data_IF_119485954391
#
_entry.id   IF_119485954391
#
_cell.length_a   1.000
_cell.length_b   1.000
_cell.length_c   1.000
_cell.angle_alpha   90.00
_cell.angle_beta   90.00
_cell.angle_gamma   90.00
#
_symmetry.space_group_name_H-M   'P 1'
#
loop_
_entity.id
_entity.type
_entity.pdbx_description
1 polymer ?
#
# COMPACT_ATOMS: atom_id res chain seq x y z
N UNK A 1 -5.36 23.09 -8.19
CA UNK A 1 -4.08 22.30 -8.59
C UNK A 1 -3.62 22.00 -7.04
N UNK A 2 -3.06 20.48 -7.04
CA UNK A 2 -2.61 19.80 -5.21
C UNK A 2 -4.05 19.19 -4.59
N UNK A 3 -5.42 19.75 -5.60
CA UNK A 3 -6.65 19.17 -5.13
C UNK A 3 -6.29 17.15 -5.06
N UNK A 4 -7.07 16.52 -4.42
CA UNK A 4 -6.93 14.80 -4.73
C UNK A 4 -7.77 14.73 -6.41
N UNK A 5 -8.50 14.87 -6.60
CA UNK A 5 -8.70 14.42 -8.53
C UNK A 5 -7.63 15.02 -9.16
N UNK A 6 -7.07 16.22 -8.86
CA UNK A 6 -6.01 16.75 -9.75
C UNK A 6 -4.70 15.16 -10.03
N UNK A 7 -4.44 14.05 -8.61
CA UNK A 7 -3.78 13.43 -8.53
C UNK A 7 -4.82 11.72 -8.86
N UNK A 8 -5.81 11.90 -8.63
CA UNK A 8 -6.18 10.36 -8.40
C UNK A 8 -7.58 10.37 -9.66
N UNK A 9 -8.15 9.73 -10.03
CA UNK A 9 -8.92 9.17 -10.57
C UNK A 9 -9.94 8.63 -9.40
N UNK A 10 -10.79 9.34 -9.01
CA UNK A 10 -11.81 8.85 -7.49
C UNK A 10 -13.59 8.38 -7.80
N UNK A 11 -13.47 8.54 -9.27
CA UNK A 11 -14.92 8.05 -9.96
C UNK A 11 -15.37 6.58 -9.48
N UNK A 12 -16.17 6.19 -8.96
CA UNK A 12 -16.21 5.09 -8.34
C UNK A 12 -15.29 4.34 -7.44
N UNK A 13 -14.41 5.05 -6.93
CA UNK A 13 -13.21 4.48 -5.67
C UNK A 13 -14.40 4.49 -4.34
N UNK A 14 -14.26 3.47 -3.70
CA UNK A 14 -14.55 3.67 -2.62
C UNK A 14 -14.02 4.46 -1.62
N UNK A 15 -12.50 4.49 -1.93
CA UNK A 15 -11.81 5.13 -1.06
C UNK A 15 -11.71 6.49 -1.08
N UNK A 16 -13.02 7.36 -2.13
CA UNK A 16 -13.51 8.73 -1.80
C UNK A 16 -13.28 9.69 -1.11
N UNK A 17 -14.40 8.82 -0.21
CA UNK A 17 -14.70 9.90 1.17
C UNK A 17 -13.54 9.86 2.32
N UNK A 18 -12.16 9.24 1.63
CA UNK A 18 -10.48 9.95 2.56
C UNK A 18 -10.45 11.16 2.44
N UNK A 19 -11.23 11.69 1.02
CA UNK A 19 -10.50 13.49 0.87
C UNK A 19 -11.80 14.14 0.99
N UNK A 20 -12.98 13.90 1.95
CA UNK A 20 -14.13 14.86 1.87
C UNK A 20 -13.32 15.93 3.01
N UNK A 21 -14.06 16.95 2.35
CA UNK A 21 -13.70 18.28 3.48
C UNK A 21 -12.21 18.39 3.05
N UNK A 22 -11.36 17.78 2.14
CA UNK A 22 -9.96 18.27 1.83
C UNK A 22 -10.23 19.74 0.82
N UNK A 23 -8.87 20.40 1.38
CA UNK A 23 -8.23 21.25 0.35
C UNK A 23 -6.97 20.93 -0.38
N UNK A 24 -6.09 19.82 -0.12
CA UNK A 24 -5.08 19.75 -0.48
C UNK A 24 -5.32 17.81 -0.31
N UNK A 25 -4.61 16.98 -1.48
CA UNK A 25 -4.26 15.65 -1.70
C UNK A 25 -3.77 15.42 0.01
N UNK A 26 -2.76 15.66 0.40
CA UNK A 26 -2.05 14.99 1.43
C UNK A 26 -3.16 15.55 2.58
N UNK A 27 -3.67 15.95 2.84
CA UNK A 27 -4.56 15.84 4.23
C UNK A 27 -5.71 14.61 4.12
N UNK A 28 -5.76 14.15 3.46
CA UNK A 28 -6.31 12.70 3.53
C UNK A 28 -5.32 11.72 4.14
N UNK A 29 -4.04 11.94 4.73
CA UNK A 29 -3.16 11.37 5.64
C UNK A 29 -4.06 11.34 7.11
N UNK A 30 -4.26 12.58 7.14
CA UNK A 30 -5.18 13.08 8.81
C UNK A 30 -6.14 11.61 9.03
N UNK A 31 -6.83 11.74 7.81
CA UNK A 31 -8.24 11.16 7.77
C UNK A 31 -8.26 9.67 7.63
N UNK A 32 -7.20 9.06 7.26
CA UNK A 32 -7.11 7.54 7.18
C UNK A 32 -7.58 7.24 8.69
N UNK A 33 -7.45 7.57 9.96
CA UNK A 33 -7.49 6.76 11.15
C UNK A 33 -8.85 6.57 11.51
N UNK A 34 -9.89 7.86 11.10
CA UNK A 34 -11.49 7.74 10.91
C UNK A 34 -11.89 7.18 9.69
N UNK A 35 -11.68 7.23 8.67
CA UNK A 35 -12.18 6.54 7.74
C UNK A 35 -11.65 5.10 8.08
N UNK A 36 -11.31 4.30 8.25
CA UNK A 36 -11.12 3.04 9.15
C UNK A 36 -12.01 3.13 10.01
N UNK A 37 -11.65 3.37 11.19
CA UNK A 37 -12.56 3.30 11.66
C UNK A 37 -14.50 3.71 11.53
N UNK A 38 -14.79 4.04 10.90
CA UNK A 38 -15.91 4.52 10.24
C UNK A 38 -16.70 3.55 9.18
N UNK A 39 -15.50 2.53 8.57
CA UNK A 39 -15.69 1.82 7.32
C UNK A 39 -14.99 0.45 7.09
N UNK A 40 -14.49 -0.49 8.74
CA UNK A 40 -14.02 -1.40 8.86
C UNK A 40 -14.84 -2.04 9.33
N UNK A 41 -15.27 -3.46 8.97
CA UNK A 41 -16.43 -4.56 9.17
C UNK A 41 -15.20 -5.65 9.38
N UNK A 42 -14.57 -6.15 10.77
CA UNK A 42 -13.23 -6.77 10.83
C UNK A 42 -13.84 -8.14 10.77
N UNK A 43 -12.97 -9.15 9.71
CA UNK A 43 -13.78 -10.28 9.75
C UNK A 43 -12.73 -11.62 10.10
N UNK A 44 -11.55 -11.34 10.87
CA UNK A 44 -10.57 -12.11 11.39
C UNK A 44 -10.57 -12.06 12.72
N UNK A 45 -11.50 -12.34 13.54
CA UNK A 45 -11.67 -12.91 15.03
C UNK A 45 -11.48 -14.33 15.33
N UNK A 46 -12.46 -14.71 14.46
CA UNK A 46 -12.47 -16.10 14.73
C UNK A 46 -11.34 -17.04 14.01
N UNK A 47 -10.55 -16.28 12.56
CA UNK A 47 -9.48 -17.11 12.20
C UNK A 47 -8.55 -17.13 13.18
N UNK A 48 -7.95 -15.86 14.25
CA UNK A 48 -7.59 -16.23 15.36
C UNK A 48 -7.68 -16.78 16.38
N UNK A 49 -8.98 -16.59 16.84
CA UNK A 49 -9.26 -17.52 17.80
C UNK A 49 -8.07 -17.45 19.18
N UNK A 50 -7.79 -16.26 19.20
CA UNK A 50 -7.13 -15.42 20.26
C UNK A 50 -5.79 -15.61 19.87
N UNK A 51 -5.20 -16.51 19.26
CA UNK A 51 -4.22 -16.43 18.64
C UNK A 51 -3.83 -14.98 17.55
N UNK A 52 -2.23 -14.68 17.90
CA UNK A 52 -2.40 -13.63 16.59
C UNK A 52 -1.40 -14.78 15.43
N UNK A 53 -0.94 -15.82 15.68
CA UNK A 53 -0.41 -16.90 14.47
C UNK A 53 -1.20 -17.84 13.95
N UNK A 54 -1.77 -18.00 13.02
CA UNK A 54 -2.34 -18.74 11.91
C UNK A 54 -1.51 -20.38 12.03
N UNK A 55 -2.03 -21.58 12.33
CA UNK A 55 -1.53 -22.88 12.40
C UNK A 55 -1.62 -23.52 11.20
N UNK A 56 -2.58 -23.28 10.55
CA UNK A 56 -3.00 -23.72 9.54
C UNK A 56 -3.94 -22.84 8.53
N UNK A 57 -3.61 -23.71 7.59
CA UNK A 57 -4.25 -22.66 6.36
C UNK A 57 -5.79 -22.65 6.25
N UNK A 58 -6.39 -21.18 5.86
CA UNK A 58 -7.76 -20.91 6.13
C UNK A 58 -8.48 -20.35 5.02
N UNK A 59 -9.83 -20.10 4.64
CA UNK A 59 -10.25 -19.67 3.57
C UNK A 59 -11.44 -18.79 4.70
N UNK A 60 -12.02 -17.73 3.44
CA UNK A 60 -12.77 -16.86 4.07
C UNK A 60 -14.21 -17.15 2.55
N UNK A 61 -14.96 -17.45 2.76
CA UNK A 61 -15.71 -17.23 1.38
C UNK A 61 -17.25 -16.93 2.14
N UNK A 62 -18.19 -16.00 1.34
CA UNK A 62 -19.13 -15.56 1.62
C UNK A 62 -19.36 -14.76 3.03
N UNK A 63 -18.34 -14.66 3.85
CA UNK A 63 -18.30 -14.13 5.18
C UNK A 63 -17.92 -15.20 5.78
N UNK A 64 -17.90 -16.22 5.81
CA UNK A 64 -17.55 -17.18 6.15
C UNK A 64 -16.47 -18.17 6.49
N UNK A 65 -15.94 -18.32 8.26
CA UNK A 65 -14.54 -18.52 8.12
C UNK A 65 -15.07 -20.46 7.39
N UNK A 66 -13.84 -20.66 6.79
CA UNK A 66 -13.46 -22.28 6.53
C UNK A 66 -12.28 -23.03 7.03
N UNK A 67 -12.45 -23.81 8.10
CA UNK A 67 -10.95 -24.51 8.58
C UNK A 67 -10.15 -25.50 7.97
N UNK A 68 -11.38 -26.80 7.00
CA UNK A 68 -11.24 -27.91 6.66
C UNK A 68 -12.00 -28.15 5.80
N UNK A 69 -11.69 -29.23 5.26
CA UNK A 69 -12.88 -29.47 4.15
C UNK A 69 -12.60 -28.94 2.63
N UNK A 70 -11.76 -28.14 2.61
CA UNK A 70 -11.28 -27.56 0.96
C UNK A 70 -10.08 -27.99 0.73
N UNK A 71 -9.82 -27.75 -0.45
CA UNK A 71 -8.48 -28.21 -0.95
C UNK A 71 -8.14 -26.53 -1.76
N UNK A 72 -6.59 -26.44 -1.91
CA UNK A 72 -6.31 -25.13 -2.49
C UNK A 72 -5.40 -25.77 -3.76
N UNK A 73 -5.66 -25.46 -5.22
CA UNK A 73 -4.59 -25.30 -6.44
C UNK A 73 -3.91 -24.00 -6.27
N UNK A 74 -2.34 -24.19 -5.78
CA UNK A 74 -1.37 -23.06 -5.58
C UNK A 74 -1.01 -22.44 -7.03
N UNK A 75 -0.84 -23.20 -7.78
CA UNK A 75 -0.52 -22.39 -9.31
C UNK A 75 -1.32 -21.39 -9.68
N UNK A 76 -3.29 -21.77 -9.19
CA UNK A 76 -4.08 -21.18 -9.69
C UNK A 76 -5.25 -19.96 -8.74
N UNK A 77 -4.39 -19.83 -7.46
CA UNK A 77 -5.20 -19.91 -6.68
C UNK A 77 -6.77 -20.46 -6.57
N UNK A 78 -6.92 -21.63 -6.76
CA UNK A 78 -8.32 -21.85 -6.92
C UNK A 78 -8.65 -22.46 -5.49
N UNK A 79 -9.54 -22.47 -4.65
CA UNK A 79 -10.18 -23.22 -3.94
C UNK A 79 -11.13 -23.99 -4.26
N UNK A 80 -11.68 -25.11 -3.78
CA UNK A 80 -12.47 -26.24 -3.93
C UNK A 80 -13.10 -27.30 -2.77
N UNK A 81 -14.26 -27.08 -2.44
CA UNK A 81 -14.64 -27.85 -1.27
C UNK A 81 -16.01 -28.55 -1.83
N UNK A 82 -15.82 -30.03 -1.71
CA UNK A 82 -16.65 -31.22 -2.08
C UNK A 82 -16.60 -30.94 -3.51
N UNK A 83 -15.81 -30.69 -4.34
CA UNK A 83 -15.55 -30.82 -5.76
C UNK A 83 -16.22 -29.30 -6.67
N UNK A 84 -16.77 -28.82 -6.02
CA UNK A 84 -17.24 -27.56 -6.01
C UNK A 84 -16.15 -26.28 -5.44
N UNK A 85 -16.13 -24.95 -7.02
CA UNK A 85 -14.99 -23.86 -7.18
C UNK A 85 -15.90 -23.11 -6.29
N UNK A 86 -14.59 -22.56 -4.85
CA UNK A 86 -15.97 -21.23 -4.15
C UNK A 86 -15.06 -20.43 -5.07
N UNK A 87 -15.85 -19.02 -5.64
CA UNK A 87 -15.15 -18.06 -6.88
C UNK A 87 -15.69 -16.57 -5.46
N UNK A 88 -14.30 -16.23 -5.78
CA UNK A 88 -13.98 -15.14 -4.71
C UNK A 88 -13.25 -15.75 -3.58
N UNK A 89 -13.32 -16.75 -2.87
CA UNK A 89 -12.69 -17.43 -1.38
C UNK A 89 -11.21 -16.78 -1.53
N UNK A 90 -11.21 -15.98 -0.35
CA UNK A 90 -9.39 -15.27 0.00
C UNK A 90 -9.13 -16.79 1.04
N UNK A 91 -7.76 -16.80 0.64
CA UNK A 91 -6.56 -17.77 1.02
C UNK A 91 -5.72 -16.96 2.36
N UNK A 92 -6.19 -17.18 3.03
CA UNK A 92 -4.95 -16.82 4.22
C UNK A 92 -4.01 -18.31 4.87
N UNK A 93 -2.96 -18.36 4.05
CA UNK A 93 -2.12 -19.27 4.24
C UNK A 93 -1.13 -19.46 6.07
N UNK A 94 -0.83 -20.38 6.32
CA UNK A 94 -0.75 -21.16 7.28
C UNK A 94 0.61 -20.11 7.28
N UNK A 95 1.40 -19.65 8.63
CA UNK A 95 2.24 -19.19 8.83
C UNK A 95 1.89 -17.25 9.20
N UNK A 96 0.67 -17.07 9.01
CA UNK A 96 0.74 -15.64 8.87
C UNK A 96 0.80 -15.20 10.60
N UNK A 97 0.42 -13.88 10.60
CA UNK A 97 0.37 -13.09 11.76
C UNK A 97 -0.83 -12.78 11.89
N UNK A 98 -1.86 -12.06 12.13
CA UNK A 98 -3.07 -11.09 12.79
C UNK A 98 -2.86 -10.73 13.89
N UNK A 99 -2.35 -9.71 14.16
CA UNK A 99 -1.80 -9.17 15.39
C UNK A 99 -2.94 -8.08 16.38
N UNK A 100 -4.23 -7.89 15.36
CA UNK A 100 -5.43 -7.28 15.85
C UNK A 100 -6.64 -7.71 14.73
N UNK A 101 -8.08 -7.71 15.71
CA UNK A 101 -9.02 -8.29 16.12
C UNK A 101 -9.76 -6.77 14.50
N UNK A 102 -9.23 -5.56 14.35
CA UNK A 102 -9.63 -4.70 13.51
C UNK A 102 -8.98 -5.01 12.54
N UNK A 103 -9.19 -5.87 11.41
CA UNK A 103 -8.31 -6.71 10.63
C UNK A 103 -9.22 -6.57 9.33
N UNK A 104 -9.91 -6.38 8.40
CA UNK A 104 -10.62 -6.52 7.11
C UNK A 104 -9.94 -7.51 6.14
N UNK A 105 -10.22 -8.58 5.53
CA UNK A 105 -10.07 -9.04 4.75
C UNK A 105 -10.92 -9.45 3.36
N UNK A 106 -10.54 -8.40 2.00
CA UNK A 106 -12.08 -9.01 1.20
C UNK A 106 -11.85 -9.87 0.37
N UNK A 107 -12.79 -10.24 -0.77
CA UNK A 107 -12.66 -11.38 -1.52
C UNK A 107 -11.55 -11.96 -2.42
N UNK A 108 -11.33 -12.70 -2.68
CA UNK A 108 -10.61 -13.49 -3.92
C UNK A 108 -9.10 -12.62 -2.78
N UNK A 109 -8.75 -12.51 -2.07
CA UNK A 109 -7.51 -11.73 -1.68
C UNK A 109 -7.01 -13.25 -0.54
N UNK A 110 -5.42 -12.85 -1.04
CA UNK A 110 -4.10 -13.99 -0.78
C UNK A 110 -3.32 -13.53 -0.11
N UNK A 111 -3.09 -13.89 1.32
CA UNK A 111 -2.00 -13.96 2.32
C UNK A 111 -1.21 -15.21 2.15
N UNK A 112 0.12 -14.95 2.07
CA UNK A 112 0.85 -15.54 1.89
C UNK A 112 1.69 -15.60 3.27
N UNK A 113 2.38 -17.21 3.68
CA UNK A 113 3.10 -17.39 5.08
C UNK A 113 4.21 -16.33 4.87
N UNK A 114 4.04 -15.96 6.65
CA UNK A 114 5.64 -14.82 7.17
C UNK A 114 4.90 -13.57 7.11
N UNK A 115 3.65 -13.27 6.56
CA UNK A 115 3.24 -11.67 6.18
C UNK A 115 2.91 -11.69 8.12
N UNK A 116 3.02 -10.33 7.98
CA UNK A 116 2.31 -9.82 9.69
C UNK A 116 1.82 -8.51 9.90
N UNK A 117 0.49 -8.44 9.90
CA UNK A 117 -0.33 -7.75 9.78
C UNK A 117 -0.99 -7.58 10.80
N UNK A 118 -0.83 -5.94 11.15
CA UNK A 118 -1.51 -4.96 12.48
C UNK A 118 -2.35 -4.25 12.12
N UNK A 119 -3.35 -4.36 12.93
CA UNK A 119 -4.81 -3.58 13.20
C UNK A 119 -4.31 -2.06 13.68
N UNK A 120 -5.44 -1.09 13.04
CA UNK A 120 -6.59 -1.42 12.57
C UNK A 120 -6.18 -1.37 11.09
N UNK A 121 -6.75 -2.44 10.25
CA UNK A 121 -6.38 -2.47 8.70
C UNK A 121 -7.31 -2.89 7.62
N UNK A 122 -7.33 -2.41 6.59
CA UNK A 122 -8.62 -2.72 5.71
C UNK A 122 -7.39 -3.09 4.36
N UNK A 123 -7.68 -4.58 3.85
CA UNK A 123 -7.26 -5.17 2.67
C UNK A 123 -8.62 -5.73 1.86
N UNK A 124 -8.62 -4.79 0.81
CA UNK A 124 -9.70 -4.78 -0.38
C UNK A 124 -9.77 -6.41 -1.26
N UNK A 125 -10.12 -6.28 -1.73
CA UNK A 125 -10.69 -7.53 -2.52
C UNK A 125 -9.98 -7.41 -4.11
N UNK A 126 -9.63 -9.02 -4.42
CA UNK A 126 -8.60 -9.72 -5.17
C UNK A 126 -7.32 -8.79 -4.95
N UNK A 127 -6.80 -8.82 -3.44
CA UNK A 127 -5.41 -8.68 -3.12
C UNK A 127 -4.25 -9.35 -3.18
N UNK A 128 -2.94 -9.61 -3.10
CA UNK A 128 -1.96 -9.97 -3.01
C UNK A 128 -0.95 -9.72 -1.85
N UNK A 129 -0.89 -10.10 -0.75
CA UNK A 129 -0.21 -9.76 0.67
C UNK A 129 0.99 -11.21 0.24
N UNK A 130 2.11 -10.28 -0.06
CA UNK A 130 3.02 -11.64 -0.25
C UNK A 130 3.91 -11.99 0.86
N UNK A 131 4.75 -13.00 0.39
CA UNK A 131 5.58 -13.65 1.70
C UNK A 131 6.24 -12.42 2.70
N UNK A 132 6.66 -12.16 3.99
CA UNK A 132 7.48 -11.67 4.85
C UNK A 132 7.00 -10.07 4.47
N UNK A 133 5.76 -9.57 3.79
CA UNK A 133 5.02 -8.55 4.10
C UNK A 133 4.76 -7.89 5.34
N UNK A 134 4.76 -6.62 5.61
CA UNK A 134 4.40 -6.17 7.12
C UNK A 134 3.68 -4.96 6.82
N UNK A 135 2.55 -4.96 7.74
CA UNK A 135 1.65 -3.73 7.85
C UNK A 135 1.35 -3.95 9.15
N UNK A 136 1.32 -2.18 9.14
CA UNK A 136 1.95 -2.02 10.57
C UNK A 136 0.74 -1.00 11.54
N UNK A 137 -0.52 -1.33 10.76
CA UNK A 137 -1.77 -0.88 11.14
C UNK A 137 -1.64 0.97 10.89
N UNK A 138 -3.41 1.13 10.63
CA UNK A 138 -3.70 2.59 9.84
C UNK A 138 -3.51 2.33 8.55
N UNK A 139 -3.61 0.86 7.86
CA UNK A 139 -3.34 0.98 6.49
C UNK A 139 -4.55 0.49 5.58
N UNK A 140 -4.44 1.43 4.60
CA UNK A 140 -5.84 0.66 3.32
C UNK A 140 -5.14 0.50 2.40
N UNK A 141 -5.07 -0.98 2.04
CA UNK A 141 -4.95 -1.67 0.81
C UNK A 141 -5.87 -1.94 0.05
N UNK A 142 -6.54 -0.96 -0.68
CA UNK A 142 -7.22 -1.20 -2.08
C UNK A 142 -7.81 -2.07 -2.78
N UNK A 143 -8.58 -2.55 -3.93
CA UNK A 143 -8.84 -3.57 -4.36
C UNK A 143 -7.12 -3.75 -5.44
N UNK A 144 -7.19 -5.21 -5.99
CA UNK A 144 -6.36 -5.42 -7.02
C UNK A 144 -4.93 -5.02 -6.89
N UNK A 145 -4.68 -4.70 -5.30
CA UNK A 145 -3.05 -4.73 -4.69
C UNK A 145 -2.09 -5.47 -4.84
N UNK A 146 -0.94 -5.44 -4.66
CA UNK A 146 0.30 -6.49 -4.51
C UNK A 146 0.90 -5.50 -3.70
N UNK A 147 1.25 -6.08 -2.25
CA UNK A 147 2.23 -5.80 -1.15
C UNK A 147 3.07 -6.64 -1.13
N UNK A 148 4.03 -6.88 -1.79
CA UNK A 148 5.03 -7.87 -2.11
C UNK A 148 5.94 -8.33 -0.91
N UNK A 149 6.88 -8.69 -1.88
CA UNK A 149 8.20 -9.56 -0.64
C UNK A 149 8.69 -8.48 0.06
N UNK A 150 8.44 -8.64 1.39
CA UNK A 150 9.09 -7.48 2.55
C UNK A 150 9.06 -6.07 2.05
N UNK A 151 7.77 -6.16 1.88
CA UNK A 151 7.09 -4.57 1.37
C UNK A 151 6.78 -4.23 3.34
N UNK A 152 7.07 -2.90 3.37
CA UNK A 152 6.36 -2.52 4.50
C UNK A 152 5.71 -0.98 4.30
N UNK A 153 4.56 -1.38 5.21
CA UNK A 153 3.54 -0.25 5.10
C UNK A 153 3.16 0.63 6.24
N UNK A 154 3.11 1.34 6.41
CA UNK A 154 2.54 1.91 7.63
C UNK A 154 1.53 3.46 7.83
N UNK A 155 0.53 3.69 8.05
CA UNK A 155 -0.33 5.02 8.07
C UNK A 155 -0.14 5.30 6.66
N UNK A 156 -0.66 4.52 5.79
CA UNK A 156 -0.62 4.62 4.40
C UNK A 156 -1.67 4.37 3.53
N UNK A 157 -2.15 4.57 2.48
CA UNK A 157 -3.27 4.33 1.35
C UNK A 157 -2.63 3.68 -0.16
N UNK A 158 -2.87 2.71 -0.63
CA UNK A 158 -3.17 2.03 -1.55
C UNK A 158 -4.62 2.54 -2.33
N UNK A 159 -4.57 3.31 -3.07
CA UNK A 159 -6.04 3.52 -3.38
C UNK A 159 -6.93 3.09 -4.50
N UNK A 160 -6.11 1.76 -4.68
CA UNK A 160 -6.47 0.36 -5.84
C UNK A 160 -5.41 0.05 -7.38
N UNK A 161 -5.21 -1.05 -7.72
CA UNK A 161 -4.63 -1.81 -8.48
C UNK A 161 -2.70 -0.92 -8.44
N UNK A 162 -2.09 -0.76 -7.20
CA UNK A 162 -1.19 -0.32 -7.46
C UNK A 162 -0.39 -2.03 -6.97
N UNK A 163 0.94 -1.57 -7.22
CA UNK A 163 1.69 -2.75 -7.19
C UNK A 163 2.60 -2.10 -6.45
N UNK A 164 3.35 -2.64 -4.98
CA UNK A 164 4.54 -2.59 -4.07
C UNK A 164 5.30 -4.28 -4.02
N UNK A 165 5.63 -4.77 -5.12
CA UNK A 165 5.60 -6.21 -5.44
C UNK A 165 7.14 -6.69 -4.53
N UNK A 166 8.54 -5.78 -4.45
CA UNK A 166 9.87 -6.02 -3.84
C UNK A 166 10.11 -5.24 -2.77
N UNK A 167 10.36 -5.30 -1.81
CA UNK A 167 11.11 -4.34 -0.63
C UNK A 167 11.40 -2.84 -0.79
N UNK A 168 9.48 -2.49 -0.76
CA UNK A 168 9.39 -1.55 -0.38
C UNK A 168 9.14 -0.65 0.95
N UNK A 169 9.27 0.63 1.18
CA UNK A 169 9.07 1.11 2.48
C UNK A 169 7.75 1.97 1.96
N UNK A 170 6.84 2.00 2.44
CA UNK A 170 5.63 2.98 2.08
C UNK A 170 4.94 3.26 3.91
N UNK A 171 5.47 4.49 4.27
CA UNK A 171 4.92 5.45 5.56
C UNK A 171 4.30 6.43 4.85
N UNK A 172 3.53 7.07 6.22
CA UNK A 172 2.70 8.09 5.33
C UNK A 172 2.43 8.71 4.23
N UNK A 173 2.06 7.47 3.45
CA UNK A 173 1.83 8.18 2.23
C UNK A 173 0.32 8.15 1.70
N UNK A 174 0.30 8.04 0.37
CA UNK A 174 -1.26 7.97 -0.69
C UNK A 174 -0.35 7.47 -2.01
N UNK A 175 -1.10 6.26 -2.62
CA UNK A 175 -0.82 5.89 -3.69
C UNK A 175 -1.60 6.10 -4.88
N UNK A 176 -2.22 6.22 -5.75
CA UNK A 176 -2.85 5.82 -7.09
C UNK A 176 -2.82 4.81 -7.30
N UNK A 177 -3.28 4.36 -8.64
CA UNK A 177 -2.37 3.08 -9.66
C UNK A 177 -1.48 3.23 -9.61
N UNK A 178 -0.28 2.71 -8.88
CA UNK A 178 1.17 3.14 -9.34
C UNK A 178 1.79 1.67 -9.74
N UNK A 179 2.96 1.73 -10.01
CA UNK A 179 3.98 0.41 -10.17
C UNK A 179 5.57 0.67 -9.55
N UNK A 180 5.66 -0.05 -8.29
CA UNK A 180 6.83 0.51 -7.37
C UNK A 180 7.65 -0.43 -8.00
N UNK A 181 8.76 0.12 -8.44
CA UNK A 181 10.15 -0.77 -8.35
C UNK A 181 10.92 -1.17 -7.40
N UNK A 182 11.32 -2.60 -7.78
CA UNK A 182 12.14 -3.26 -6.68
C UNK A 182 12.70 -2.46 -5.40
N UNK A 183 13.02 -1.93 -4.37
CA UNK A 183 13.32 -1.49 -2.94
C UNK A 183 13.25 -0.02 -3.61
N UNK A 184 11.83 0.65 -3.76
CA UNK A 184 11.24 1.81 -3.52
C UNK A 184 11.48 2.05 -2.51
N UNK A 185 11.74 3.22 -1.68
CA UNK A 185 11.94 3.95 -0.26
C UNK A 185 11.05 5.35 -0.37
N UNK A 186 9.58 5.42 0.96
CA UNK A 186 9.31 6.98 0.52
C UNK A 186 9.75 6.96 1.93
N UNK A 187 10.27 7.87 2.26
CA UNK A 187 10.91 8.44 3.28
C UNK A 187 10.20 9.39 3.71
N UNK A 188 9.68 9.28 4.86
CA UNK A 188 8.54 10.27 5.75
C UNK A 188 8.29 10.96 6.73
N UNK A 189 10.11 10.95 7.62
CA UNK A 189 10.95 11.49 8.29
C UNK A 189 11.72 12.52 7.68
N UNK A 190 12.04 14.11 7.98
CA UNK A 190 13.33 15.26 8.20
C UNK A 190 14.28 14.66 8.77
N UNK A 191 15.55 14.71 8.57
CA UNK A 191 16.34 14.15 9.39
C UNK A 191 16.17 15.54 10.73
N UNK A 192 16.21 16.68 9.74
CA UNK A 192 15.84 17.36 11.06
C UNK A 192 14.42 17.82 11.89
N UNK A 193 14.54 18.05 12.98
CA UNK A 193 12.80 17.78 13.81
C UNK A 193 12.16 19.32 13.06
N UNK A 194 11.46 18.90 12.57
CA UNK A 194 10.00 20.06 11.79
C UNK A 194 9.58 19.29 11.18
N UNK A 195 8.27 19.90 11.44
CA UNK A 195 6.97 19.69 10.27
C UNK A 195 7.49 19.86 8.78
N UNK A 196 6.66 19.05 7.68
CA UNK A 196 6.66 19.45 6.13
C UNK A 196 6.24 20.24 6.21
N UNK A 197 6.99 21.20 5.04
CA UNK A 197 6.61 22.44 4.22
C UNK A 197 6.89 22.01 3.00
N UNK A 198 6.04 22.02 2.02
CA UNK A 198 6.10 22.28 0.27
C UNK A 198 6.72 23.62 0.02
N UNK A 199 7.14 23.63 -1.09
CA UNK A 199 7.54 24.51 -1.45
C UNK A 199 7.57 24.28 -3.21
N UNK A 200 6.19 25.12 -3.49
CA UNK A 200 6.03 24.59 -5.47
C UNK A 200 5.48 26.09 -5.84
N UNK A 201 6.35 25.94 -7.04
CA UNK A 201 6.35 26.89 -7.64
C UNK A 201 6.66 28.95 -6.96
N UNK A 202 7.75 28.17 -6.01
CA UNK A 202 7.28 29.13 -4.87
C UNK A 202 7.13 29.94 -3.81
N UNK A 203 5.61 28.85 -3.90
CA UNK A 203 4.78 29.18 -2.67
C UNK A 203 4.82 27.84 -1.80
N UNK A 204 5.21 28.37 -0.38
CA UNK A 204 4.87 27.85 0.55
C UNK A 204 3.39 26.94 1.11
N UNK A 205 3.38 25.70 1.27
CA UNK A 205 2.54 25.00 2.12
C UNK A 205 2.95 24.58 3.28
N UNK A 206 2.39 24.55 4.45
CA UNK A 206 2.23 24.90 5.36
C UNK A 206 1.33 22.93 5.60
N UNK A 207 1.88 21.54 5.68
CA UNK A 207 1.26 20.77 5.56
C UNK A 207 0.75 20.45 7.33
N UNK A 208 1.14 20.61 7.93
CA UNK A 208 1.00 20.87 8.95
C UNK A 208 1.47 18.56 9.73
N UNK A 209 2.37 18.44 9.16
CA UNK A 209 2.40 17.10 9.04
C UNK A 209 4.09 17.16 10.00
N UNK A 210 4.65 15.63 11.16
CA UNK A 210 5.36 15.86 11.23
C UNK A 210 6.52 14.30 10.89
N UNK A 211 5.29 13.85 10.19
CA UNK A 211 5.60 12.59 9.10
C UNK A 211 4.56 12.64 8.20
N UNK A 212 5.28 12.59 6.58
CA UNK A 212 4.68 12.69 5.37
C UNK A 212 5.67 12.28 4.56
N UNK A 213 5.27 10.74 3.94
CA UNK A 213 6.07 9.73 2.82
C UNK A 213 5.72 10.88 1.30
N UNK A 214 4.89 10.51 0.82
CA UNK A 214 4.60 10.71 -0.49
C UNK A 214 3.17 10.70 -1.13
N UNK A 215 2.62 11.86 -2.21
CA UNK A 215 1.69 11.16 -2.60
C UNK A 215 2.04 10.71 -4.74
N UNK A 216 1.91 9.71 -4.56
CA UNK A 216 1.97 9.31 -6.18
C UNK A 216 0.60 9.02 -6.62
N UNK A 217 0.47 9.92 -7.31
CA UNK A 217 -0.75 9.78 -8.89
C UNK A 217 -0.98 8.63 -9.53
N UNK A 218 -1.94 8.70 -10.61
CA UNK A 218 -2.37 7.80 -11.25
C UNK A 218 -1.14 7.26 -11.94
N UNK A 219 -0.86 6.35 -12.46
CA UNK A 219 0.20 6.09 -13.47
C UNK A 219 1.91 6.36 -13.25
N UNK A 220 2.03 6.77 -12.12
CA UNK A 220 3.08 6.75 -11.23
C UNK A 220 3.63 5.57 -11.63
N UNK A 221 5.16 5.30 -12.70
CA UNK A 221 5.89 4.48 -12.18
C UNK A 221 7.16 4.48 -11.67
N UNK A 222 8.32 3.77 -10.91
CA UNK A 222 9.46 3.84 -10.11
C UNK A 222 10.04 2.77 -10.85
N UNK A 223 11.32 3.29 -11.02
CA UNK A 223 12.69 2.08 -11.04
C UNK A 223 13.37 1.42 -10.00
N UNK A 224 13.70 0.88 -9.96
CA UNK A 224 14.47 -0.18 -8.97
C UNK A 224 15.18 0.65 -7.98
N UNK A 225 15.46 0.92 -6.78
CA UNK A 225 16.07 1.51 -5.86
C UNK A 225 16.23 2.73 -5.79
N UNK A 226 14.83 3.78 -6.44
CA UNK A 226 14.38 4.58 -6.50
C UNK A 226 13.70 5.13 -4.65
N UNK A 227 14.21 6.54 -4.69
CA UNK A 227 13.82 6.91 -3.20
C UNK A 227 13.28 7.77 -3.27
N UNK A 228 12.01 8.71 -2.51
CA UNK A 228 11.48 9.52 -2.35
C UNK A 228 12.09 10.75 -0.88
N UNK A 229 12.41 12.35 -1.21
CA UNK A 229 11.93 12.74 0.19
C UNK A 229 10.54 12.45 0.86
N UNK A 230 10.62 13.19 2.13
CA UNK A 230 9.32 13.64 2.98
C UNK A 230 8.66 14.53 2.05
N UNK A 231 7.32 14.15 1.87
CA UNK A 231 6.29 15.22 1.23
C UNK A 231 6.81 15.13 -0.30
N UNK A 232 7.06 14.50 -0.66
CA UNK A 232 7.40 14.13 -2.38
C UNK A 232 5.61 13.97 -3.09
N UNK A 233 5.25 15.07 -3.97
CA UNK A 233 4.01 14.79 -5.24
C UNK A 233 4.84 14.47 -6.31
N UNK A 234 4.54 13.20 -6.72
CA UNK A 234 4.63 12.82 -8.12
C UNK A 234 3.28 13.00 -8.79
N UNK A 235 2.81 13.92 -9.67
CA UNK A 235 1.70 13.92 -11.01
C UNK A 235 1.65 12.92 -11.74
N UNK A 236 0.26 12.96 -12.26
CA UNK A 236 0.38 11.46 -12.94
C UNK A 236 0.82 11.27 -14.19
N UNK A 237 1.03 10.05 -14.16
CA UNK A 237 2.10 9.33 -15.40
C UNK A 237 3.54 9.57 -15.22
N UNK A 238 4.24 10.21 -14.03
CA UNK A 238 5.61 10.54 -13.99
C UNK A 238 6.04 8.87 -13.86
N UNK A 239 7.18 9.10 -14.60
CA UNK A 239 8.58 8.01 -13.86
C UNK A 239 9.74 8.67 -13.32
N UNK A 240 9.62 7.69 -12.24
CA UNK A 240 10.98 7.78 -11.47
C UNK A 240 12.00 6.84 -12.17
N UNK A 241 12.93 7.84 -12.72
CA UNK A 241 14.34 6.06 -13.22
C UNK A 241 14.59 5.70 -12.06
N UNK A 242 15.09 4.28 -11.97
CA UNK A 242 16.11 3.64 -10.77
C UNK A 242 17.17 4.26 -10.52
N UNK A 243 17.61 4.09 -9.14
CA UNK A 243 18.34 4.56 -8.80
C UNK A 243 18.18 5.83 -8.56
N UNK A 244 17.06 7.04 -9.03
CA UNK A 244 17.11 8.48 -8.78
C UNK A 244 16.11 8.80 -7.51
N UNK A 245 16.69 9.72 -7.42
CA UNK A 245 15.84 10.67 -6.31
C UNK A 245 14.61 11.80 -6.28
N UNK A 246 13.54 11.27 -5.83
CA UNK A 246 12.57 12.64 -6.20
C UNK A 246 12.50 13.37 -5.00
N UNK A 247 12.47 14.34 -5.26
CA UNK A 247 12.25 15.67 -3.95
C UNK A 247 11.23 16.60 -4.48
N UNK A 248 10.04 17.27 -3.88
CA UNK A 248 9.33 17.63 -3.69
C UNK A 248 8.42 17.45 -4.77
N UNK A 249 7.88 18.33 -5.88
CA UNK A 249 6.92 18.74 -6.72
C UNK A 249 6.75 18.24 -7.80
N UNK A 250 6.96 16.73 -8.85
CA UNK A 250 7.01 17.20 -9.91
C UNK A 250 5.25 17.14 -10.90
N UNK A 251 5.31 17.71 -11.92
CA UNK A 251 4.02 17.45 -12.10
C UNK A 251 3.82 16.87 -13.28
N UNK A 252 2.13 16.23 -13.72
CA UNK A 252 2.05 15.23 -14.92
C UNK A 252 3.17 14.82 -15.60
N UNK A 253 2.62 13.47 -16.47
CA UNK A 253 3.53 13.74 -17.87
C UNK A 253 5.33 14.26 -17.65
N UNK A 254 6.32 14.00 -16.28
CA UNK A 254 7.34 14.50 -16.58
C UNK A 254 8.28 13.03 -16.05
N UNK A 255 9.49 13.08 -16.26
CA UNK A 255 9.93 12.07 -16.15
C UNK A 255 11.88 12.34 -15.11
N UNK A 256 11.92 11.94 -13.99
CA UNK A 256 12.68 12.24 -13.16
C UNK A 256 13.87 11.28 -13.21
N UNK A 257 15.34 11.57 -13.93
CA UNK A 257 16.32 10.85 -14.23
C UNK A 257 17.52 11.39 -13.49
N UNK A 258 18.32 10.82 -13.80
CA UNK A 258 20.21 11.35 -13.05
C UNK A 258 20.76 10.95 -14.37
N UNK A 259 21.66 11.95 -14.63
CA UNK A 259 22.74 11.93 -15.32
C UNK A 259 23.94 11.63 -14.46
N UNK A 260 24.64 9.98 -14.47
CA UNK A 260 25.49 10.06 -13.57
C UNK A 260 26.76 9.46 -15.22
N UNK A 261 27.96 9.92 -14.61
CA UNK A 261 29.19 9.20 -15.58
C UNK A 261 29.47 8.14 -14.65
N UNK A 262 29.45 6.63 -15.79
CA UNK A 262 30.09 5.38 -15.10
C UNK A 262 31.36 5.66 -15.57
N UNK A 263 32.97 5.56 -14.68
CA UNK A 263 33.99 5.71 -14.89
C UNK A 263 34.52 3.62 -14.51
N UNK A 264 34.86 3.60 -15.83
CA UNK A 264 35.49 2.29 -15.69
C UNK A 264 37.54 1.88 -15.25
N UNK A 265 37.59 1.51 -14.74
CA UNK A 265 39.03 1.37 -14.20
C UNK A 265 39.56 -0.14 -14.18
N UNK A 266 40.88 -0.58 -14.25
CA UNK A 266 41.09 -1.49 -14.46
C UNK A 266 41.77 -1.71 -12.87
N UNK A 267 41.05 -2.71 -12.56
CA UNK A 267 41.75 -3.32 -10.84
C UNK A 267 43.12 -3.46 -10.77
N UNK A 268 43.25 -2.65 -10.10
CA UNK A 268 45.38 -2.91 -9.74
C UNK A 268 44.99 -4.01 -8.06
#
# INVERSE_FOLDING_TARGET
MLKPEDFFDLEGNNLKQLFNNTEYVWEGLKNIKEYIKNNIAPNVSNLRKGSSFLSRDMVIYEGKVIESGFTIDTGKGIVKKDGVILEGASIIYAGVFLMDDEIYIGKGTVIEPGALIKGPTIIGDNTEIRQGAYIRGNVIVGNKCIVGHTTEMKSAVMLGESKAGHFAYIGDSILGKVNLGAGTKLANLKIIESKIVLTINGRKYETGLRKFGAIFADGVETGCNSVTTPGSLLGRNVLLYPNATGRGYYPPDTIIKMRNIQEIKERK
#
